data_IF_226053326747
#
_entry.id   IF_226053326747
#
_cell.length_a   1.000
_cell.length_b   1.000
_cell.length_c   1.000
_cell.angle_alpha   90.00
_cell.angle_beta   90.00
_cell.angle_gamma   90.00
#
_symmetry.space_group_name_H-M   'P 1'
#
loop_
_entity.id
_entity.type
_entity.pdbx_description
1 polymer ?
#
# COMPACT_ATOMS: atom_id res chain seq x y z
N UNK A 1 15.51 -9.98 -1.82
CA UNK A 1 15.98 -8.28 -2.39
C UNK A 1 16.06 -8.62 -4.24
N UNK A 2 15.38 -7.94 -4.62
CA UNK A 2 15.29 -7.40 -5.75
C UNK A 2 16.50 -7.44 -6.79
N UNK A 3 17.06 -7.88 -8.01
CA UNK A 3 18.82 -7.96 -8.51
C UNK A 3 19.31 -6.66 -8.63
N UNK A 4 17.11 -6.12 -9.26
CA UNK A 4 17.73 -4.54 -9.81
C UNK A 4 18.42 -3.10 -9.40
N UNK A 5 18.09 -4.08 -7.36
CA UNK A 5 18.55 -2.82 -6.11
C UNK A 5 19.92 -2.87 -6.41
N UNK A 6 20.76 -3.86 -7.61
CA UNK A 6 21.99 -4.00 -7.30
C UNK A 6 22.38 -2.97 -8.72
N UNK A 7 21.74 -2.16 -9.48
CA UNK A 7 22.74 -1.27 -10.10
C UNK A 7 23.00 0.12 -9.65
N UNK A 8 24.19 0.50 -10.12
CA UNK A 8 24.58 1.87 -9.79
C UNK A 8 23.62 2.97 -9.18
N UNK A 9 23.04 3.19 -10.44
CA UNK A 9 22.33 4.54 -10.35
C UNK A 9 21.04 4.20 -9.19
N UNK A 10 20.21 2.52 -9.26
CA UNK A 10 19.59 2.72 -8.07
C UNK A 10 19.84 2.34 -6.80
N UNK A 11 21.19 1.92 -6.21
CA UNK A 11 21.60 1.96 -5.16
C UNK A 11 22.13 3.09 -4.72
N UNK A 12 22.68 4.42 -5.77
CA UNK A 12 22.92 5.43 -5.20
C UNK A 12 21.70 6.10 -5.10
N UNK A 13 21.13 6.23 -5.78
CA UNK A 13 19.38 7.08 -5.40
C UNK A 13 18.58 6.28 -3.97
N UNK A 14 18.77 4.93 -3.90
CA UNK A 14 18.59 4.50 -2.26
C UNK A 14 19.36 4.73 -1.46
N UNK A 15 20.58 5.01 -1.13
CA UNK A 15 21.22 5.85 -0.33
C UNK A 15 21.12 7.33 -0.19
N UNK A 16 20.97 8.21 -1.19
CA UNK A 16 20.51 9.23 -0.97
C UNK A 16 19.46 9.17 -0.21
N UNK A 17 18.38 8.44 -0.60
CA UNK A 17 16.75 8.65 0.22
C UNK A 17 17.18 8.32 1.37
N UNK A 18 17.45 7.23 1.88
CA UNK A 18 18.14 7.10 3.05
C UNK A 18 18.72 8.51 4.42
N UNK A 19 19.81 8.74 3.48
CA UNK A 19 20.99 9.45 4.17
C UNK A 19 20.10 10.65 4.64
N UNK A 20 20.00 11.48 3.29
CA UNK A 20 19.07 12.46 2.95
C UNK A 20 17.32 13.04 3.44
N UNK A 21 16.90 11.58 3.37
CA UNK A 21 15.41 11.89 3.81
C UNK A 21 14.78 11.55 4.59
N UNK A 22 15.18 10.51 5.10
CA UNK A 22 14.67 9.49 6.16
C UNK A 22 14.79 10.70 7.75
N UNK A 23 16.40 11.38 7.65
CA UNK A 23 15.96 12.08 9.32
C UNK A 23 15.29 13.33 9.41
N UNK A 24 14.83 13.89 7.87
CA UNK A 24 13.74 14.71 7.65
C UNK A 24 12.42 14.09 8.24
N UNK A 25 12.31 13.06 7.54
CA UNK A 25 10.99 12.15 8.11
C UNK A 25 10.45 11.51 9.51
N UNK A 26 11.60 11.41 10.22
CA UNK A 26 11.31 10.99 11.31
C UNK A 26 10.86 12.40 12.37
N UNK A 27 11.05 13.67 11.74
CA UNK A 27 10.71 14.43 12.56
C UNK A 27 9.45 14.75 11.84
N UNK A 28 8.81 14.81 11.17
CA UNK A 28 7.34 14.87 10.04
C UNK A 28 6.92 13.54 10.52
N UNK A 29 6.96 12.37 10.87
CA UNK A 29 5.94 11.21 10.77
C UNK A 29 4.37 11.58 10.56
N UNK A 30 4.39 11.74 11.34
CA UNK A 30 2.86 12.16 11.53
C UNK A 30 2.37 12.96 10.01
N UNK A 31 3.00 13.62 9.16
CA UNK A 31 2.23 13.99 8.09
C UNK A 31 2.80 13.11 6.63
N UNK A 32 3.49 12.09 7.03
CA UNK A 32 3.94 11.16 5.74
C UNK A 32 2.46 10.32 5.65
N UNK A 33 2.14 10.13 3.91
CA UNK A 33 1.13 9.12 3.77
C UNK A 33 1.95 8.40 2.48
N UNK A 34 2.01 7.14 2.91
CA UNK A 34 2.67 6.15 1.88
C UNK A 34 1.10 5.70 0.82
N UNK A 35 1.66 5.92 -0.24
CA UNK A 35 0.54 5.69 -1.44
C UNK A 35 1.10 4.56 -1.46
N UNK A 36 -0.07 3.52 -2.11
CA UNK A 36 -0.24 2.28 -3.50
C UNK A 36 -1.01 1.25 -3.43
N UNK A 37 -1.44 0.49 -4.47
CA UNK A 37 -2.61 -0.43 -4.82
C UNK A 37 -2.22 -1.97 -5.14
N UNK A 38 -2.95 -2.71 -4.56
CA UNK A 38 -2.65 -3.71 -4.61
C UNK A 38 -4.08 -4.57 -5.12
N UNK A 39 -3.57 -6.20 -6.33
CA UNK A 39 -4.62 -6.29 -6.37
C UNK A 39 -5.11 -7.54 -5.20
N UNK A 40 -6.66 -8.00 -5.80
CA UNK A 40 -7.42 -8.64 -4.95
C UNK A 40 -8.06 -9.14 -6.16
N UNK A 41 -8.82 -10.37 -5.90
CA UNK A 41 -9.58 -11.39 -6.18
C UNK A 41 -10.51 -12.28 -5.56
N UNK A 42 -11.23 -12.85 -6.40
CA UNK A 42 -12.41 -13.87 -5.60
C UNK A 42 -11.87 -14.77 -5.60
N UNK A 43 -10.58 -15.34 -6.13
CA UNK A 43 -10.03 -16.74 -5.43
C UNK A 43 -8.67 -16.85 -4.64
N UNK A 44 -8.68 -15.70 -4.04
CA UNK A 44 -8.19 -15.80 -2.79
C UNK A 44 -8.35 -16.54 -1.95
N UNK A 45 -7.27 -17.84 -1.54
CA UNK A 45 -7.85 -18.66 -0.85
C UNK A 45 -6.06 -18.90 0.19
N UNK A 46 -6.39 -19.62 1.19
CA UNK A 46 -5.19 -19.63 2.13
C UNK A 46 -4.72 -20.55 1.36
N UNK A 47 -3.15 -20.11 1.39
CA UNK A 47 -1.94 -20.99 0.82
C UNK A 47 -1.36 -21.73 1.81
N UNK A 48 -1.33 -21.86 3.14
CA UNK A 48 -0.83 -23.01 4.32
C UNK A 48 -1.48 -23.37 4.77
N UNK A 49 -1.96 -24.33 6.09
CA UNK A 49 -2.22 -24.78 6.63
C UNK A 49 -1.51 -25.73 7.76
N UNK A 50 -2.33 -25.86 8.88
CA UNK A 50 -1.81 -26.91 9.41
C UNK A 50 -2.32 -28.64 9.70
N UNK A 51 -1.58 -29.71 9.40
CA UNK A 51 -2.10 -30.84 10.20
C UNK A 51 -1.20 -31.59 10.99
N UNK A 52 -1.99 -32.64 11.35
CA UNK A 52 -1.05 -33.33 12.48
C UNK A 52 -0.24 -33.98 11.71
N UNK A 53 1.30 -34.08 12.24
CA UNK A 53 2.29 -34.77 12.31
C UNK A 53 2.20 -36.48 11.11
N UNK A 54 2.80 -36.32 9.92
CA UNK A 54 2.42 -37.14 9.72
C UNK A 54 0.98 -37.17 8.08
N UNK A 55 0.08 -36.66 8.60
CA UNK A 55 -1.09 -36.19 7.45
C UNK A 55 -1.00 -34.78 6.78
N UNK A 56 -1.40 -35.03 5.51
CA UNK A 56 -0.96 -34.06 4.51
C UNK A 56 -2.33 -32.84 4.61
N UNK A 57 -2.01 -31.97 4.81
CA UNK A 57 -2.96 -30.61 4.76
C UNK A 57 -4.06 -30.12 3.35
N UNK A 58 -4.97 -30.69 3.77
CA UNK A 58 -6.26 -30.65 1.76
C UNK A 58 -6.93 -29.21 2.39
N UNK A 59 -6.90 -28.52 1.58
CA UNK A 59 -8.12 -27.26 1.30
C UNK A 59 -8.70 -27.22 0.03
N UNK A 60 -10.30 -26.96 -0.09
CA UNK A 60 -10.61 -26.42 -1.23
C UNK A 60 -10.13 -25.10 -1.51
N UNK A 61 -9.72 -24.61 -3.12
CA UNK A 61 -9.67 -23.55 -3.73
C UNK A 61 -11.27 -23.19 -4.51
N UNK A 62 -11.54 -22.05 -4.74
CA UNK A 62 -12.77 -22.38 -5.60
C UNK A 62 -11.98 -22.35 -6.71
N UNK A 63 -13.02 -22.97 -8.29
CA UNK A 63 -12.20 -23.20 -9.40
C UNK A 63 -13.37 -21.97 -10.44
N UNK A 64 -13.11 -21.83 -11.76
CA UNK A 64 -13.62 -21.03 -12.34
C UNK A 64 -12.66 -19.55 -12.90
N UNK A 65 -14.13 -18.58 -13.47
CA UNK A 65 -13.02 -17.40 -14.06
C UNK A 65 -12.99 -16.32 -12.69
N UNK A 66 -12.35 -15.61 -12.70
CA UNK A 66 -11.88 -14.58 -11.82
C UNK A 66 -12.05 -13.21 -12.15
N UNK A 67 -12.63 -12.28 -11.36
CA UNK A 67 -12.13 -10.65 -11.90
C UNK A 67 -11.26 -10.00 -11.02
N UNK A 68 -10.18 -9.40 -11.16
CA UNK A 68 -9.09 -9.12 -11.10
C UNK A 68 -10.12 -7.73 -10.51
N UNK A 69 -9.75 -7.40 -9.13
CA UNK A 69 -9.72 -5.82 -8.79
C UNK A 69 -8.78 -5.20 -8.08
N UNK A 70 -8.86 -3.87 -7.89
CA UNK A 70 -7.22 -2.99 -7.61
C UNK A 70 -8.24 -2.40 -5.85
N UNK A 71 -7.42 -2.52 -5.23
CA UNK A 71 -7.37 -1.93 -4.00
C UNK A 71 -6.50 -1.26 -3.92
N UNK A 72 -6.88 0.50 -3.55
CA UNK A 72 -5.72 1.39 -3.35
C UNK A 72 -6.04 1.91 -2.31
N UNK A 73 -5.01 2.59 -1.45
CA UNK A 73 -4.98 3.17 -0.18
C UNK A 73 -3.77 4.11 -0.14
N UNK A 74 -3.83 4.89 1.31
CA UNK A 74 -2.36 5.43 1.93
C UNK A 74 -2.72 4.81 3.41
N UNK A 75 -1.47 4.96 3.75
CA UNK A 75 -0.61 4.88 5.17
C UNK A 75 -0.17 5.97 6.19
N UNK A 76 -0.71 5.87 7.00
CA UNK A 76 -0.30 7.36 7.75
C UNK A 76 0.62 6.44 8.79
N UNK A 77 1.57 7.36 9.85
CA UNK A 77 1.81 6.23 11.29
C UNK A 77 0.73 6.00 11.79
N UNK A 78 -0.49 6.39 11.86
CA UNK A 78 -1.77 6.61 12.65
C UNK A 78 -2.81 5.92 12.22
N UNK A 79 -2.95 5.73 10.93
CA UNK A 79 -4.11 4.83 10.11
C UNK A 79 -3.92 4.33 8.72
N UNK A 80 -4.88 3.94 8.27
CA UNK A 80 -4.87 3.69 7.09
C UNK A 80 -6.11 4.94 6.31
N UNK A 81 -5.98 5.39 5.11
CA UNK A 81 -6.64 6.59 4.92
C UNK A 81 -6.78 6.06 3.28
N UNK A 82 -8.00 6.81 2.86
CA UNK A 82 -8.68 6.99 1.90
C UNK A 82 -8.54 5.23 1.09
N UNK A 83 -9.23 4.69 1.61
CA UNK A 83 -9.38 2.96 0.95
C UNK A 83 -10.40 3.04 0.12
N UNK A 84 -9.93 2.63 -1.15
CA UNK A 84 -11.13 2.55 -2.06
C UNK A 84 -10.53 1.04 -2.71
N UNK A 85 -11.93 0.40 -3.58
CA UNK A 85 -11.57 -0.70 -4.34
C UNK A 85 -12.29 -0.34 -5.81
N UNK A 86 -12.01 -0.86 -6.63
CA UNK A 86 -12.42 -0.67 -7.75
C UNK A 86 -12.12 -1.77 -8.89
N UNK A 87 -13.45 -2.66 -9.76
CA UNK A 87 -13.65 -3.56 -10.30
C UNK A 87 -12.67 -3.59 -12.01
N UNK A 88 -11.57 -3.24 -11.63
CA UNK A 88 -11.05 -2.73 -12.97
C UNK A 88 -9.44 -2.92 -12.55
N UNK A 89 -8.28 -3.34 -13.28
CA UNK A 89 -7.03 -2.95 -13.43
C UNK A 89 -6.59 -1.59 -12.90
N UNK A 90 -5.75 -1.17 -12.44
CA UNK A 90 -5.28 0.34 -12.37
C UNK A 90 -4.72 0.97 -13.60
N UNK A 91 -5.14 2.33 -13.81
CA UNK A 91 -4.87 3.26 -15.05
C UNK A 91 -4.49 4.44 -14.22
N UNK A 92 -4.05 5.49 -15.04
CA UNK A 92 -4.09 7.04 -14.75
C UNK A 92 -5.22 7.85 -14.42
N UNK A 93 -5.95 7.53 -15.05
CA UNK A 93 -7.62 7.83 -14.82
C UNK A 93 -8.20 7.59 -13.71
N UNK A 94 -8.34 6.49 -13.48
CA UNK A 94 -8.86 5.53 -12.09
C UNK A 94 -7.54 6.38 -10.84
N UNK A 95 -6.38 6.54 -11.30
CA UNK A 95 -5.46 6.76 -10.10
C UNK A 95 -5.99 8.47 -9.95
N UNK A 96 -6.11 9.23 -11.04
CA UNK A 96 -6.38 10.89 -10.97
C UNK A 96 -7.69 11.19 -10.23
N UNK A 97 -8.62 9.80 -10.18
CA UNK A 97 -9.85 9.82 -10.23
C UNK A 97 -10.03 9.93 -8.35
N UNK A 98 -9.34 8.48 -7.78
CA UNK A 98 -9.06 8.28 -6.69
C UNK A 98 -8.20 9.78 -5.31
N UNK A 99 -7.02 10.15 -6.42
CA UNK A 99 -6.52 11.57 -5.44
C UNK A 99 -7.30 12.34 -5.48
N UNK A 100 -8.52 12.36 -6.56
CA UNK A 100 -9.02 13.70 -6.33
C UNK A 100 -10.13 13.67 -5.59
N UNK A 101 -10.48 12.41 -5.35
CA UNK A 101 -12.14 11.93 -4.55
C UNK A 101 -11.75 11.40 -2.85
N UNK A 102 -10.78 10.56 -2.86
CA UNK A 102 -10.18 10.18 -1.83
C UNK A 102 -9.35 10.42 -1.04
N UNK A 103 -7.78 10.94 -1.89
CA UNK A 103 -7.14 10.69 -1.45
C UNK A 103 -6.55 12.60 -0.42
N UNK A 104 -7.31 13.65 -1.94
CA UNK A 104 -7.25 15.16 -1.24
C UNK A 104 -8.13 15.42 0.16
N UNK A 105 -9.08 14.45 0.32
CA UNK A 105 -9.80 15.49 1.51
C UNK A 105 -9.35 14.81 2.90
N UNK A 106 -8.66 14.26 2.50
CA UNK A 106 -7.70 13.75 3.94
C UNK A 106 -6.27 14.41 4.20
N UNK A 107 -6.05 15.22 2.83
CA UNK A 107 -4.56 16.06 3.19
C UNK A 107 -4.70 17.65 3.67
N UNK A 108 -3.64 18.16 4.32
CA UNK A 108 -3.76 18.86 5.38
C UNK A 108 -2.14 19.54 4.27
N UNK A 109 -2.64 21.21 5.28
CA UNK A 109 -0.95 21.42 4.39
C UNK A 109 0.09 21.34 5.31
N UNK A 110 1.18 20.99 3.90
CA UNK A 110 2.77 20.53 4.63
C UNK A 110 2.62 19.20 5.04
N UNK A 111 1.72 18.25 4.21
CA UNK A 111 1.31 17.07 4.29
C UNK A 111 2.64 16.28 2.87
N UNK A 112 3.16 15.48 3.25
CA UNK A 112 3.85 14.42 1.98
C UNK A 112 3.35 13.52 1.74
N UNK A 113 3.16 13.28 0.50
CA UNK A 113 2.31 11.64 -0.25
C UNK A 113 3.71 11.52 -0.90
N UNK A 114 3.94 10.11 -0.39
CA UNK A 114 4.79 9.34 -1.10
C UNK A 114 4.07 7.91 -1.67
N UNK A 115 4.58 8.19 -3.26
CA UNK A 115 4.50 6.88 -4.13
C UNK A 115 5.66 5.89 -4.37
N UNK A 116 5.23 4.76 -5.13
CA UNK A 116 6.25 3.92 -5.36
C UNK A 116 6.70 5.26 -6.91
N UNK A 117 7.59 4.68 -7.56
CA UNK A 117 7.91 5.00 -8.99
C UNK A 117 7.52 4.52 -10.14
N UNK A 118 6.00 3.96 -10.40
CA UNK A 118 5.44 3.60 -11.48
C UNK A 118 4.81 4.73 -12.40
N UNK A 119 4.89 4.58 -13.36
CA UNK A 119 4.59 5.29 -14.70
C UNK A 119 3.15 5.93 -14.71
N UNK A 120 2.16 5.94 -14.29
CA UNK A 120 1.08 6.36 -14.07
C UNK A 120 0.73 6.79 -12.66
N UNK A 121 1.75 7.36 -11.95
CA UNK A 121 1.86 8.02 -10.34
C UNK A 121 2.16 9.28 -10.68
N UNK A 122 2.97 9.07 -11.94
CA UNK A 122 4.10 10.16 -12.35
C UNK A 122 3.00 10.89 -13.07
N UNK A 123 1.87 11.43 -13.11
CA UNK A 123 0.43 11.88 -13.17
C UNK A 123 0.76 13.59 -12.71
N UNK A 124 0.98 14.66 -13.80
CA UNK A 124 0.84 15.68 -13.64
C UNK A 124 -0.75 16.17 -13.03
N UNK A 125 -1.58 16.16 -13.14
CA UNK A 125 -3.08 16.32 -13.05
C UNK A 125 -2.93 15.85 -11.56
N UNK A 126 -2.64 14.88 -11.16
CA UNK A 126 -2.22 14.09 -9.46
C UNK A 126 -1.41 15.50 -8.68
N UNK A 127 -0.84 15.14 -9.56
CA UNK A 127 0.61 16.09 -8.36
C UNK A 127 -0.02 17.79 -8.05
N UNK A 128 -0.24 18.17 -9.46
CA UNK A 128 -1.61 19.30 -8.92
C UNK A 128 -2.44 19.78 -8.07
N UNK A 129 -3.36 18.52 -7.86
CA UNK A 129 -4.30 17.86 -7.10
C UNK A 129 -3.87 17.99 -5.39
N UNK A 130 -2.66 17.33 -5.86
CA UNK A 130 -2.43 17.28 -4.00
C UNK A 130 -1.23 18.73 -4.19
N UNK A 131 -0.80 19.43 -4.89
CA UNK A 131 -0.11 20.50 -4.36
C UNK A 131 -1.48 21.73 -4.03
N UNK A 132 -2.53 21.56 -4.69
CA UNK A 132 -3.52 22.44 -4.52
C UNK A 132 -3.59 22.12 -2.42
N UNK A 133 -3.99 21.25 -2.31
CA UNK A 133 -4.08 20.99 -0.66
C UNK A 133 -3.06 21.48 -0.15
N UNK A 134 -1.72 22.08 -0.33
CA UNK A 134 -0.59 22.59 -0.01
C UNK A 134 0.53 21.32 1.15
N UNK A 135 0.25 19.84 0.19
CA UNK A 135 0.87 18.86 0.33
C UNK A 135 1.95 18.99 -0.61
N UNK A 136 2.83 17.97 -0.68
CA UNK A 136 3.64 17.89 -1.64
C UNK A 136 3.73 16.12 -2.28
N UNK A 137 4.14 15.57 -3.16
CA UNK A 137 4.21 14.15 -3.68
C UNK A 137 6.06 14.12 -4.14
N UNK A 138 6.06 13.14 -3.60
CA UNK A 138 7.44 12.28 -3.46
C UNK A 138 7.49 11.22 -4.04
N UNK A 139 8.59 10.73 -4.77
CA UNK A 139 8.52 9.28 -5.31
C UNK A 139 9.85 8.57 -4.00
N UNK A 140 9.52 7.35 -3.98
CA UNK A 140 10.87 6.65 -3.59
C UNK A 140 11.54 6.40 -4.80
N UNK A 141 12.64 5.71 -4.41
CA UNK A 141 13.58 5.21 -5.32
C UNK A 141 12.96 4.14 -6.05
N UNK A 142 13.22 3.77 -7.16
CA UNK A 142 13.05 2.72 -8.17
C UNK A 142 13.12 1.23 -6.93
N UNK A 143 12.42 0.39 -7.53
CA UNK A 143 12.53 -1.11 -6.90
C UNK A 143 13.21 -1.14 -5.78
N UNK A 144 12.05 -0.08 -4.63
CA UNK A 144 12.04 -0.23 -3.25
C UNK A 144 10.93 -0.21 -2.41
N UNK A 145 10.45 -1.43 -2.91
CA UNK A 145 9.22 -2.19 -1.80
C UNK A 145 9.65 -2.08 0.05
N UNK A 146 10.90 -2.19 0.06
CA UNK A 146 11.21 -2.51 1.52
C UNK A 146 11.18 -0.63 2.29
N UNK A 147 11.35 0.01 1.74
CA UNK A 147 11.38 1.54 1.73
C UNK A 147 10.06 2.17 1.91
N UNK A 148 9.00 1.15 1.60
CA UNK A 148 7.29 1.66 1.54
C UNK A 148 6.38 0.68 2.41
N UNK A 149 6.44 1.17 3.90
CA UNK A 149 5.90 0.78 4.88
C UNK A 149 4.13 -0.21 4.30
N UNK A 150 3.56 0.91 3.47
CA UNK A 150 2.30 0.19 3.32
C UNK A 150 2.22 -0.89 2.60
N UNK A 151 3.46 -1.61 1.54
CA UNK A 151 4.07 -3.14 1.24
C UNK A 151 3.15 -4.00 2.41
N UNK A 152 3.70 -3.78 3.69
CA UNK A 152 3.56 -4.43 4.74
C UNK A 152 1.91 -4.27 5.30
N UNK A 153 1.68 -3.58 5.39
CA UNK A 153 -0.11 -3.45 5.34
C UNK A 153 -0.45 -4.53 4.48
N UNK A 154 -0.74 -3.94 3.12
CA UNK A 154 -1.21 -4.99 2.34
C UNK A 154 -1.02 -6.56 2.28
N UNK A 155 0.48 -6.76 3.15
CA UNK A 155 0.40 -8.24 3.15
C UNK A 155 -0.35 -9.12 4.44
N UNK A 156 -0.64 -8.03 5.57
CA UNK A 156 -1.73 -8.10 6.46
C UNK A 156 -2.97 -8.17 5.74
N UNK A 157 -3.35 -6.93 5.15
CA UNK A 157 -4.57 -7.35 4.55
C UNK A 157 -4.96 -8.10 3.72
N UNK A 158 -3.89 -8.64 2.91
CA UNK A 158 -4.33 -9.76 1.75
C UNK A 158 -4.51 -10.94 2.74
N UNK A 159 -3.48 -11.31 3.60
CA UNK A 159 -3.77 -12.43 4.54
C UNK A 159 -5.12 -12.53 5.47
N UNK A 160 -5.72 -11.51 5.81
CA UNK A 160 -6.97 -11.61 6.30
C UNK A 160 -7.71 -11.78 5.72
N UNK A 161 -7.91 -11.45 4.41
CA UNK A 161 -9.13 -11.24 2.75
C UNK A 161 -9.11 -13.12 2.72
N UNK A 162 -8.07 -13.24 2.91
CA UNK A 162 -7.59 -15.03 2.71
C UNK A 162 -8.70 -15.99 3.39
N UNK A 163 -7.98 -15.10 4.77
CA UNK A 163 -9.27 -15.78 6.10
C UNK A 163 -10.84 -15.53 5.85
N UNK A 164 -11.38 -14.00 5.31
CA UNK A 164 -12.47 -14.11 5.25
C UNK A 164 -13.66 -14.74 4.13
N UNK A 165 -12.57 -15.67 2.66
CA UNK A 165 -12.99 -16.04 1.92
C UNK A 165 -14.19 -15.62 1.00
N UNK A 166 -13.99 -14.37 0.66
CA UNK A 166 -15.10 -13.71 0.03
C UNK A 166 -14.89 -13.80 -1.49
N UNK A 167 -16.17 -14.39 -1.99
CA UNK A 167 -16.71 -14.52 -3.58
C UNK A 167 -17.15 -13.63 -4.55
N UNK A 168 -17.20 -12.59 -4.32
CA UNK A 168 -18.06 -11.30 -4.65
C UNK A 168 -17.29 -10.13 -4.07
N UNK A 169 -17.67 -9.17 -5.60
CA UNK A 169 -17.20 -7.81 -5.42
C UNK A 169 -17.55 -7.09 -4.05
N UNK A 170 -18.83 -6.92 -3.63
CA UNK A 170 -19.53 -6.87 -2.81
C UNK A 170 -19.14 -7.31 -1.52
N UNK A 171 -18.49 -8.69 -1.49
CA UNK A 171 -18.02 -9.40 -0.23
C UNK A 171 -16.77 -8.92 0.30
N UNK A 172 -15.90 -8.76 -0.86
CA UNK A 172 -14.46 -7.96 -0.91
C UNK A 172 -14.72 -6.59 -0.37
N UNK A 173 -16.02 -5.96 -0.87
CA UNK A 173 -15.41 -5.01 -0.56
C UNK A 173 -15.93 -4.50 0.92
N UNK A 174 -16.54 -5.32 1.26
CA UNK A 174 -17.08 -5.02 2.90
C UNK A 174 -16.32 -5.27 3.93
N UNK A 175 -15.53 -7.34 3.17
CA UNK A 175 -14.30 -7.53 4.22
C UNK A 175 -13.27 -6.37 4.42
N UNK A 176 -13.05 -6.05 3.12
CA UNK A 176 -11.75 -4.55 2.96
C UNK A 176 -12.00 -3.54 4.16
N UNK A 177 -13.73 -3.20 4.17
CA UNK A 177 -13.69 -1.90 5.27
C UNK A 177 -13.53 -2.49 6.48
N UNK A 178 -14.14 -3.85 6.65
CA UNK A 178 -13.64 -3.87 8.07
C UNK A 178 -12.35 -4.11 8.52
N UNK A 179 -11.70 -5.23 7.48
CA UNK A 179 -9.95 -4.88 7.67
C UNK A 179 -9.69 -3.59 7.97
N UNK A 180 -9.67 -2.84 7.22
CA UNK A 180 -9.44 -1.44 7.41
C UNK A 180 -8.94 -0.70 8.65
N UNK A 181 -10.29 -1.21 9.04
CA UNK A 181 -10.41 -0.65 10.68
C UNK A 181 -9.63 -1.39 11.37
N UNK A 182 -9.24 -2.31 11.54
CA UNK A 182 -8.38 -3.63 12.13
C UNK A 182 -6.63 -2.76 12.49
N UNK A 183 -6.59 -1.70 11.71
CA UNK A 183 -5.04 -1.48 11.84
C UNK A 183 -4.91 0.11 12.80
N UNK A 184 -4.42 -1.12 13.99
CA UNK A 184 -4.11 0.19 14.90
C UNK A 184 -3.40 1.39 15.00
N UNK A 185 -3.41 2.07 15.73
CA UNK A 185 -2.04 3.15 15.15
C UNK A 185 -0.88 2.55 15.84
N UNK A 186 -0.91 1.32 16.77
CA UNK A 186 0.64 1.04 17.16
C UNK A 186 1.45 0.18 16.14
N UNK A 187 0.66 -0.73 15.50
CA UNK A 187 0.35 -1.52 14.23
C UNK A 187 1.18 -0.54 12.92
N UNK A 188 0.64 0.57 12.49
CA UNK A 188 0.97 1.40 11.43
C UNK A 188 2.25 2.03 11.85
N UNK A 189 2.72 2.39 12.84
CA UNK A 189 3.61 2.75 13.44
C UNK A 189 5.03 2.22 13.47
N UNK A 190 4.13 0.81 13.95
CA UNK A 190 5.55 -0.58 13.63
C UNK A 190 5.68 -0.74 11.99
N UNK A 191 5.14 -0.64 11.23
CA UNK A 191 5.23 -0.65 9.86
C UNK A 191 6.15 0.47 9.46
N UNK A 192 6.26 1.95 9.68
CA UNK A 192 7.10 2.75 9.56
C UNK A 192 7.70 2.97 10.07
N UNK A 193 8.39 1.97 11.13
CA UNK A 193 9.73 1.86 12.34
C UNK A 193 10.39 0.84 11.19
N UNK A 194 9.37 -0.45 10.83
CA UNK A 194 10.00 -1.29 9.88
C UNK A 194 10.83 -1.16 8.70
N UNK A 195 10.24 -0.09 7.64
CA UNK A 195 10.66 0.56 6.74
C UNK A 195 11.90 1.61 7.17
N UNK A 196 11.79 1.62 8.39
CA UNK A 196 12.95 2.35 8.88
C UNK A 196 12.72 4.64 8.93
N UNK A 197 11.43 4.75 9.26
CA UNK A 197 11.34 6.07 9.16
C UNK A 197 10.94 6.64 10.43
N UNK A 198 11.32 5.69 11.58
CA UNK A 198 10.93 5.66 13.46
C UNK A 198 12.45 5.06 13.73
N UNK A 199 13.30 5.84 14.63
CA UNK A 199 14.67 5.25 15.15
C UNK A 199 13.97 4.71 16.22
N UNK A 200 15.47 3.72 16.18
CA UNK A 200 14.68 2.42 17.12
C UNK A 200 14.68 3.39 18.77
#
# INVERSE_FOLDING_TARGET
MASEQLRPEIARARSLWIERRKPFFDKALARLTFIDETSTNTKLAKRSGWSLRGHRYRSHAPFGSWKTQTFIAGLRSHSMVAPWIVNAPMNAEIFETWIETQLVPTLTKGDIVIADNVRFHKSQKAEKLIRQTGARLLFLPAYSPDLNPIEMAFSKLKSLLRKKAARSFDAISNALSDICALFSVEECRNYFKAAGYEAI
#
